data_IF_378525850814
#
_entry.id   IF_378525850814
#
_cell.length_a   1.000
_cell.length_b   1.000
_cell.length_c   1.000
_cell.angle_alpha   90.00
_cell.angle_beta   90.00
_cell.angle_gamma   90.00
#
_symmetry.space_group_name_H-M   'P 1'
#
loop_
_entity.id
_entity.type
_entity.pdbx_description
1 polymer ?
#
# COMPACT_ATOMS: atom_id res chain seq x y z
N UNK A 1 -14.39 14.57 4.24
CA UNK A 1 -14.18 12.94 4.62
C UNK A 1 -14.83 12.72 5.44
N UNK A 2 -15.29 12.83 7.06
CA UNK A 2 -16.08 12.32 7.43
C UNK A 2 -17.47 11.99 7.17
N UNK A 3 -17.58 13.27 6.15
CA UNK A 3 -19.83 12.48 5.50
C UNK A 3 -19.33 11.06 4.90
N UNK A 4 -18.36 11.34 3.83
CA UNK A 4 -18.22 10.44 3.46
C UNK A 4 -18.09 8.47 3.93
N UNK A 5 -17.41 8.74 5.16
CA UNK A 5 -17.01 7.35 6.08
C UNK A 5 -18.57 6.78 6.30
N UNK A 6 -19.24 8.23 6.67
CA UNK A 6 -20.58 7.59 7.63
C UNK A 6 -21.71 7.22 6.23
N UNK A 7 -21.39 7.82 5.05
CA UNK A 7 -22.36 7.40 4.19
C UNK A 7 -22.20 6.31 3.83
N UNK A 8 -20.46 5.64 3.50
CA UNK A 8 -19.93 4.59 3.40
C UNK A 8 -20.49 3.24 4.44
N UNK A 9 -20.46 3.69 6.06
CA UNK A 9 -20.93 2.96 7.17
C UNK A 9 -22.30 2.41 6.66
N UNK A 10 -23.49 3.53 6.45
CA UNK A 10 -24.39 3.32 6.04
C UNK A 10 -24.89 2.24 5.46
N UNK A 11 -24.15 1.71 4.97
CA UNK A 11 -24.10 0.91 3.16
C UNK A 11 -23.41 -0.80 3.59
N UNK A 12 -22.80 -0.56 5.24
CA UNK A 12 -21.77 -1.48 5.56
C UNK A 12 -20.33 -1.49 4.38
N UNK A 13 -20.08 -0.43 3.79
CA UNK A 13 -19.13 -0.04 3.16
C UNK A 13 -17.64 -0.03 3.83
N UNK A 14 -16.91 -0.40 3.86
CA UNK A 14 -15.59 -0.18 4.42
C UNK A 14 -14.61 1.03 3.53
N UNK A 15 -14.40 2.26 3.64
CA UNK A 15 -13.73 3.32 3.08
C UNK A 15 -12.07 3.45 3.17
N UNK A 16 -11.85 3.35 2.41
CA UNK A 16 -10.42 3.09 2.25
C UNK A 16 -10.00 4.45 1.76
N UNK A 17 -9.03 5.17 2.02
CA UNK A 17 -7.98 6.37 0.39
C UNK A 17 -6.30 5.55 0.94
N UNK A 18 -5.91 5.72 -0.66
CA UNK A 18 -4.44 5.22 -0.93
C UNK A 18 -3.76 6.56 -0.31
N UNK A 19 -2.77 6.32 0.39
CA UNK A 19 -1.98 7.63 0.92
C UNK A 19 -0.93 7.34 -0.14
N UNK A 20 -0.83 8.22 -0.99
CA UNK A 20 0.45 8.40 -1.74
C UNK A 20 1.51 9.38 -2.66
N UNK A 21 2.20 9.16 -3.07
CA UNK A 21 3.28 10.62 -3.38
C UNK A 21 2.64 11.40 -4.27
N UNK A 22 2.57 12.72 -4.05
CA UNK A 22 1.55 13.50 -4.61
C UNK A 22 0.22 14.45 -4.38
N UNK A 23 -0.27 12.74 -3.46
CA UNK A 23 -1.41 13.03 -2.28
C UNK A 23 -1.19 14.10 -1.18
N UNK A 24 -2.49 14.26 -0.36
CA UNK A 24 -2.27 15.33 1.08
C UNK A 24 -1.73 14.09 1.94
N UNK A 25 -1.47 12.98 1.92
CA UNK A 25 -1.20 12.17 3.02
C UNK A 25 0.31 11.58 2.05
N UNK A 26 1.33 12.29 1.53
CA UNK A 26 2.68 11.63 0.84
C UNK A 26 3.68 10.79 1.97
N UNK A 27 3.24 10.85 3.33
CA UNK A 27 4.26 10.05 4.13
C UNK A 27 3.13 9.58 5.02
N UNK A 28 3.85 8.50 6.20
CA UNK A 28 3.19 7.70 6.77
C UNK A 28 2.56 8.67 8.25
N UNK A 29 3.37 9.81 8.61
CA UNK A 29 2.80 10.73 9.45
C UNK A 29 1.64 11.29 9.06
N UNK A 30 1.44 12.09 7.75
CA UNK A 30 0.26 12.86 7.42
C UNK A 30 -0.55 12.33 7.16
N UNK A 31 -0.58 10.82 6.88
CA UNK A 31 -1.70 9.52 6.74
C UNK A 31 -2.06 9.36 8.36
N UNK A 32 -1.36 9.27 9.28
CA UNK A 32 -2.04 8.91 10.12
C UNK A 32 -2.32 10.52 10.81
N UNK A 33 -1.85 11.55 10.53
CA UNK A 33 -2.37 12.96 11.17
C UNK A 33 -3.93 12.78 10.68
N UNK A 34 -4.36 12.45 9.13
CA UNK A 34 -5.74 12.36 8.67
C UNK A 34 -6.38 11.08 8.96
N UNK A 35 -5.96 10.03 9.36
CA UNK A 35 -6.43 8.97 9.80
C UNK A 35 -7.01 9.73 11.63
N UNK A 36 -6.61 9.50 12.71
CA UNK A 36 -6.62 10.66 13.52
C UNK A 36 -8.03 11.76 14.00
N UNK A 37 -8.28 11.94 12.22
CA UNK A 37 -8.92 13.45 12.31
C UNK A 37 -10.90 12.75 11.61
N UNK A 38 -10.46 11.59 10.94
CA UNK A 38 -11.91 10.62 10.50
C UNK A 38 -12.21 9.54 10.45
N UNK A 39 -12.61 9.76 12.43
CA UNK A 39 -13.19 8.18 12.50
C UNK A 39 -13.76 7.58 11.47
N UNK A 40 -13.26 5.88 11.41
CA UNK A 40 -13.43 5.11 10.63
C UNK A 40 -12.93 4.92 9.49
N UNK A 41 -12.04 5.94 8.87
CA UNK A 41 -11.08 5.88 7.87
C UNK A 41 -10.01 5.41 7.87
N UNK A 42 -10.26 3.96 6.81
CA UNK A 42 -8.75 3.20 6.52
C UNK A 42 -7.94 3.37 5.45
N UNK A 43 -7.38 2.64 5.14
CA UNK A 43 -6.31 2.76 4.31
C UNK A 43 -6.51 1.45 3.03
N UNK A 44 -6.22 2.22 1.52
CA UNK A 44 -5.56 1.00 0.92
C UNK A 44 -4.23 1.62 0.71
N UNK A 45 -3.48 0.19 1.60
CA UNK A 45 -2.16 0.48 1.99
C UNK A 45 -1.05 -0.21 0.89
N UNK A 46 -0.57 0.99 0.03
CA UNK A 46 0.61 0.64 -0.27
C UNK A 46 1.90 1.05 0.09
N UNK A 47 2.87 0.44 0.02
CA UNK A 47 4.15 0.77 0.64
C UNK A 47 5.18 1.57 -0.39
N UNK A 48 4.39 1.35 -2.05
CA UNK A 48 5.72 1.36 -2.84
C UNK A 48 5.82 3.35 -3.11
N UNK A 49 4.78 3.60 -2.37
CA UNK A 49 4.69 5.12 -2.49
C UNK A 49 5.67 6.01 -1.32
N UNK A 50 5.95 5.20 -0.27
CA UNK A 50 6.34 5.53 0.77
C UNK A 50 7.99 5.35 0.33
N UNK A 51 8.29 4.13 -0.19
CA UNK A 51 9.87 3.56 -0.66
C UNK A 51 10.36 4.13 -1.43
N UNK A 52 9.66 4.69 -2.45
CA UNK A 52 9.84 5.64 -3.73
C UNK A 52 10.53 6.84 -2.98
N UNK A 53 9.50 7.67 -2.05
CA UNK A 53 10.40 8.61 -1.39
C UNK A 53 11.54 8.56 -0.07
N UNK A 54 12.36 6.99 -0.74
CA UNK A 54 13.07 6.77 0.49
C UNK A 54 12.76 6.39 2.15
N UNK A 55 11.46 6.80 2.22
CA UNK A 55 10.67 6.11 3.20
C UNK A 55 10.99 5.08 4.12
N UNK A 56 11.41 4.93 5.14
CA UNK A 56 11.80 3.39 5.95
C UNK A 56 10.49 2.50 6.10
N UNK A 57 11.05 1.07 6.08
CA UNK A 57 10.12 0.22 6.57
C UNK A 57 9.44 0.33 7.05
N UNK A 58 10.00 0.62 8.56
CA UNK A 58 9.70 0.92 10.27
C UNK A 58 8.61 2.03 10.32
N UNK A 59 9.00 3.36 9.36
CA UNK A 59 7.47 3.79 9.22
C UNK A 59 6.55 3.25 8.59
N UNK A 60 6.68 2.51 7.53
CA UNK A 60 5.54 2.08 6.72
C UNK A 60 4.33 1.56 7.41
N UNK A 61 5.40 0.38 8.34
CA UNK A 61 4.72 -0.58 9.30
C UNK A 61 3.78 0.20 10.25
N UNK A 62 3.63 1.15 10.89
CA UNK A 62 3.71 2.17 11.45
C UNK A 62 1.57 2.37 11.07
N UNK A 63 1.13 2.11 9.71
CA UNK A 63 0.06 2.08 8.72
C UNK A 63 -0.30 0.88 8.75
N UNK A 64 0.40 -0.07 9.58
CA UNK A 64 -0.60 -1.55 8.88
C UNK A 64 -1.89 -2.05 9.51
N UNK A 65 -2.20 -0.82 11.25
CA UNK A 65 -3.41 -1.32 12.00
C UNK A 65 -4.03 -0.70 11.25
N UNK A 66 -4.01 0.11 10.31
CA UNK A 66 -5.38 1.26 9.59
C UNK A 66 -5.92 0.71 8.30
N UNK A 67 -5.01 -0.30 7.87
CA UNK A 67 -4.66 -1.09 6.47
C UNK A 67 -6.97 -1.83 6.51
N UNK A 68 -7.41 -1.56 5.30
CA UNK A 68 -8.71 -2.23 4.87
C UNK A 68 -8.45 -2.72 4.08
N UNK A 69 -7.48 -2.76 2.71
CA UNK A 69 -7.01 -3.44 1.75
C UNK A 69 -5.37 -3.22 1.51
N UNK A 70 -4.71 -3.96 1.25
CA UNK A 70 -3.10 -4.14 0.59
C UNK A 70 -2.91 -4.25 -0.75
N UNK A 71 -2.38 -3.05 -1.03
CA UNK A 71 -1.48 -3.45 -2.45
C UNK A 71 0.00 -4.10 -2.19
N UNK A 72 0.25 -4.48 -3.11
CA UNK A 72 1.55 -4.72 -3.24
C UNK A 72 2.24 -4.87 -4.62
N UNK A 73 3.55 -4.09 -4.89
CA UNK A 73 3.89 -3.64 -6.31
C UNK A 73 5.45 -3.44 -5.55
N UNK A 74 6.30 -4.09 -6.63
CA UNK A 74 7.77 -3.62 -6.67
C UNK A 74 8.35 -2.45 -6.51
N UNK A 75 9.13 -1.95 -5.51
CA UNK A 75 9.70 -0.22 -5.23
C UNK A 75 10.96 -0.07 -5.00
N UNK A 76 11.56 1.05 -5.16
CA UNK A 76 12.75 1.12 -4.68
C UNK A 76 12.60 2.55 -4.98
N UNK A 77 13.89 3.58 -4.52
CA UNK A 77 13.61 4.99 -3.61
C UNK A 77 14.26 5.54 -5.36
N UNK A 78 13.96 4.63 -6.63
CA UNK A 78 14.59 5.47 -7.87
C UNK A 78 12.97 5.54 -8.51
N UNK A 79 12.49 4.14 -7.99
CA UNK A 79 11.44 3.57 -9.44
C UNK A 79 9.93 3.65 -7.78
N UNK A 80 8.66 4.29 -8.69
CA UNK A 80 7.62 3.68 -8.06
C UNK A 80 7.31 2.50 -8.05
N UNK A 81 7.74 1.86 -9.77
CA UNK A 81 6.86 0.55 -10.24
C UNK A 81 8.06 -0.16 -10.41
N UNK A 82 8.99 -1.00 -10.04
CA UNK A 82 9.92 -1.86 -10.69
C UNK A 82 9.87 -3.07 -11.01
N UNK A 83 10.75 -3.70 -11.33
CA UNK A 83 10.91 -5.56 -11.49
C UNK A 83 11.34 -5.69 -10.07
N UNK A 84 10.72 -7.41 -9.37
CA UNK A 84 10.52 -7.81 -8.39
C UNK A 84 12.08 -8.12 -7.80
N UNK A 85 13.13 -8.23 -8.74
CA UNK A 85 14.42 -8.19 -8.82
C UNK A 85 14.70 -7.22 -8.35
N UNK A 86 14.61 -6.10 -8.37
CA UNK A 86 14.94 -4.69 -8.06
C UNK A 86 13.92 -3.96 -6.92
N UNK A 87 13.29 -4.43 -6.10
CA UNK A 87 12.15 -4.66 -5.55
C UNK A 87 13.48 -4.32 -4.00
N UNK A 88 12.88 -3.08 -3.08
CA UNK A 88 13.08 -2.84 -1.84
C UNK A 88 12.61 -3.36 -0.58
N UNK A 89 11.04 -3.56 -1.10
CA UNK A 89 10.19 -3.94 0.15
C UNK A 89 10.52 -5.16 0.51
N UNK A 90 10.28 -5.26 1.91
CA UNK A 90 10.64 -6.11 2.82
C UNK A 90 8.80 -6.83 2.79
N UNK A 91 8.85 -7.85 1.72
CA UNK A 91 6.92 -8.00 1.84
C UNK A 91 7.13 -9.22 2.78
N UNK A 92 8.21 -10.14 3.27
CA UNK A 92 8.16 -10.58 4.12
C UNK A 92 7.66 -10.19 5.52
N UNK A 93 8.22 -9.39 5.78
CA UNK A 93 8.07 -8.41 7.09
C UNK A 93 6.91 -7.65 6.58
N UNK A 94 6.34 -7.30 5.79
CA UNK A 94 5.06 -7.14 5.60
C UNK A 94 3.89 -7.83 6.22
N UNK A 95 3.92 -8.45 5.23
CA UNK A 95 2.82 -9.59 5.48
C UNK A 95 2.56 -10.18 6.78
N UNK A 96 3.78 -10.44 7.87
CA UNK A 96 4.10 -10.77 9.34
C UNK A 96 3.32 -9.72 10.09
N UNK A 97 3.66 -8.74 9.59
CA UNK A 97 3.24 -7.62 10.59
C UNK A 97 1.51 -7.26 10.01
N UNK A 98 1.22 -7.45 8.97
CA UNK A 98 -0.41 -7.90 8.81
C UNK A 98 -0.97 -8.56 9.37
N UNK A 99 -0.18 -9.97 9.91
CA UNK A 99 -0.83 -10.83 10.22
C UNK A 99 -1.02 -10.69 11.95
N UNK A 100 0.24 -10.60 12.50
CA UNK A 100 0.36 -9.90 14.02
C UNK A 100 -0.42 -9.19 14.21
N UNK A 101 -1.16 -7.78 13.06
CA UNK A 101 -2.35 -6.97 13.42
C UNK A 101 -3.63 -7.78 13.08
N UNK A 102 -3.76 -8.61 12.76
CA UNK A 102 -5.50 -9.55 12.30
C UNK A 102 -5.57 -9.10 11.33
N UNK A 103 -4.61 -8.83 9.99
CA UNK A 103 -5.72 -8.53 8.72
C UNK A 103 -6.65 -9.58 8.10
N UNK A 104 -7.42 -9.46 7.85
CA UNK A 104 -8.17 -10.27 7.00
C UNK A 104 -9.03 -9.88 5.75
N UNK A 105 -8.09 -8.92 5.03
CA UNK A 105 -8.53 -8.16 4.22
C UNK A 105 -7.39 -8.41 3.02
N UNK A 106 -7.36 -8.11 1.58
CA UNK A 106 -7.36 -8.75 0.57
C UNK A 106 -5.67 -8.25 0.32
N UNK A 107 -4.70 -8.83 -0.06
CA UNK A 107 -3.64 -8.52 -0.75
C UNK A 107 -3.62 -8.40 -2.22
N UNK A 108 -3.37 -7.72 -3.30
CA UNK A 108 -4.16 -6.88 -4.31
C UNK A 108 -2.53 -7.12 -4.77
N UNK A 109 -1.74 -7.92 -5.92
CA UNK A 109 -0.74 -7.08 -6.92
C UNK A 109 -1.15 -6.68 -7.76
N UNK A 110 -0.38 -5.17 -7.71
CA UNK A 110 -1.20 -3.62 -8.70
C UNK A 110 0.28 -3.57 -9.39
N UNK A 111 -0.06 -3.64 -10.44
CA UNK A 111 1.28 -3.13 -11.28
C UNK A 111 0.62 -2.12 -12.10
N UNK A 112 0.86 -0.78 -12.92
CA UNK A 112 0.04 0.01 -13.66
C UNK A 112 0.63 0.06 -14.76
N UNK A 113 0.14 0.17 -16.00
CA UNK A 113 0.37 1.06 -16.94
C UNK A 113 0.43 2.03 -17.37
N UNK A 114 0.86 3.22 -17.43
CA UNK A 114 0.91 4.22 -16.78
C UNK A 114 2.33 5.34 -17.42
N UNK A 115 2.56 6.56 -17.50
CA UNK A 115 3.74 7.43 -17.69
C UNK A 115 4.13 7.99 -16.51
N UNK A 116 3.05 8.07 -15.22
CA UNK A 116 3.30 8.29 -14.67
C UNK A 116 4.43 7.94 -13.48
N UNK A 117 5.55 8.20 -12.95
CA UNK A 117 6.77 7.92 -12.83
C UNK A 117 7.68 6.35 -13.09
N UNK A 118 7.26 6.49 -14.74
CA UNK A 118 7.54 5.67 -15.88
C UNK A 118 6.78 3.94 -15.85
N UNK A 119 5.77 4.16 -14.72
CA UNK A 119 5.06 2.84 -14.31
C UNK A 119 4.95 1.74 -15.73
N UNK A 120 4.88 2.48 -17.02
CA UNK A 120 4.82 1.58 -18.10
C UNK A 120 6.44 1.47 -18.70
N UNK A 121 7.01 0.87 -18.05
CA UNK A 121 8.40 0.82 -18.64
C UNK A 121 8.97 -0.79 -17.68
N UNK A 122 7.51 -0.94 -17.15
CA UNK A 122 8.06 -3.02 -16.10
C UNK A 122 6.62 -3.37 -16.82
N UNK A 123 6.83 -4.65 -17.40
CA UNK A 123 6.01 -5.54 -17.71
C UNK A 123 5.23 -5.96 -16.85
N UNK A 124 4.32 -5.22 -16.22
CA UNK A 124 3.45 -5.19 -15.03
C UNK A 124 2.74 -6.67 -15.03
N UNK A 125 2.57 -7.09 -15.97
CA UNK A 125 1.88 -8.84 -15.71
C UNK A 125 2.77 -10.01 -15.56
N UNK A 126 3.91 -9.74 -16.22
CA UNK A 126 5.01 -10.90 -15.25
C UNK A 126 5.92 -10.65 -14.21
N UNK A 127 5.46 -9.24 -13.62
CA UNK A 127 5.88 -8.94 -12.74
C UNK A 127 5.09 -9.19 -11.35
N UNK A 128 3.43 -9.11 -11.40
CA UNK A 128 2.44 -9.55 -10.89
C UNK A 128 2.61 -10.86 -10.26
N UNK A 129 3.06 -12.08 -12.01
CA UNK A 129 2.71 -13.49 -11.33
C UNK A 129 3.76 -13.76 -10.59
N UNK A 130 4.84 -13.14 -11.15
CA UNK A 130 6.15 -12.90 -10.05
C UNK A 130 6.03 -12.85 -8.52
N UNK A 131 5.84 -11.48 -8.42
CA UNK A 131 5.83 -10.83 -6.92
C UNK A 131 3.99 -11.81 -6.32
N UNK A 132 3.03 -12.63 -6.47
CA UNK A 132 2.01 -13.41 -6.55
C UNK A 132 3.16 -14.48 -6.10
N UNK A 133 3.66 -15.20 -6.62
CA UNK A 133 4.56 -16.43 -6.35
C UNK A 133 5.21 -15.93 -5.07
N UNK A 134 6.09 -15.31 -5.25
CA UNK A 134 6.56 -14.94 -3.91
C UNK A 134 5.81 -14.66 -2.15
N UNK A 135 4.73 -14.36 -2.38
CA UNK A 135 3.66 -13.79 -1.73
C UNK A 135 2.78 -14.89 -1.06
N UNK A 136 2.42 -15.36 -1.64
CA UNK A 136 1.87 -17.24 -1.59
C UNK A 136 3.18 -18.02 -1.19
N UNK A 137 4.38 -17.63 -0.36
CA UNK A 137 5.29 -18.46 0.14
C UNK A 137 5.91 -17.94 1.19
N UNK A 138 5.12 -17.28 1.61
CA UNK A 138 5.35 -16.62 3.05
C UNK A 138 4.36 -17.18 4.07
N UNK A 139 4.87 -17.95 4.92
CA UNK A 139 3.99 -18.89 5.90
C UNK A 139 4.02 -17.67 7.57
#
# INVERSE_FOLDING_TARGET
MTWRVERARERSIVLGIEAHLGSIAPTPELALKLLSQVDGLTLTLDFSHFIRQGISMERCLKLIPWASHFHARGANPHKLQCAVEENAIDFVRALRALDEAGYTGWICTEYTYEEWENCNRTDGISEMMQLRALLETVE
#
